data_IF_397163514984
#
_entry.id   IF_397163514984
#
_cell.length_a   1.000
_cell.length_b   1.000
_cell.length_c   1.000
_cell.angle_alpha   90.00
_cell.angle_beta   90.00
_cell.angle_gamma   90.00
#
_symmetry.space_group_name_H-M   'P 1'
#
loop_
_entity.id
_entity.type
_entity.pdbx_description
1 polymer ?
#
# COMPACT_ATOMS: atom_id res chain seq x y z
N UNK A 1 -20.52 26.91 10.49
CA UNK A 1 -19.38 26.48 9.73
C UNK A 1 -18.84 27.21 9.40
N UNK A 2 -17.10 27.00 10.16
CA UNK A 2 -16.38 27.98 10.33
C UNK A 2 -15.22 27.29 9.01
N UNK A 3 -15.09 27.61 8.10
CA UNK A 3 -14.15 26.94 6.85
C UNK A 3 -12.70 27.43 7.40
N UNK A 4 -12.75 28.23 8.43
CA UNK A 4 -11.24 29.08 8.60
C UNK A 4 -10.22 28.32 9.09
N UNK A 5 -10.41 27.24 9.47
CA UNK A 5 -9.36 26.17 10.10
C UNK A 5 -9.03 24.69 9.27
N UNK A 6 -9.47 25.05 7.75
CA UNK A 6 -8.89 24.10 6.49
C UNK A 6 -7.81 24.21 5.84
N UNK A 7 -6.53 23.69 5.73
CA UNK A 7 -5.64 23.51 4.99
C UNK A 7 -5.68 22.59 3.80
N UNK A 8 -5.53 22.70 2.51
CA UNK A 8 -5.48 22.17 1.07
C UNK A 8 -3.85 21.89 0.93
N UNK A 9 -3.56 20.96 0.38
CA UNK A 9 -2.08 20.69 0.19
C UNK A 9 -2.53 19.71 -1.20
N UNK A 10 -2.10 19.90 -2.56
CA UNK A 10 -2.42 18.83 -3.60
C UNK A 10 -0.87 18.75 -4.48
N UNK A 11 -0.52 17.44 -4.34
CA UNK A 11 0.81 16.45 -4.90
C UNK A 11 0.49 16.03 -6.06
N UNK A 12 1.08 15.73 -6.92
CA UNK A 12 0.79 15.01 -8.30
C UNK A 12 2.27 13.94 -7.69
N UNK A 13 2.09 12.72 -8.36
CA UNK A 13 2.50 11.86 -9.01
C UNK A 13 2.45 10.50 -9.58
N UNK A 14 3.10 9.20 -9.28
CA UNK A 14 2.66 8.37 -10.43
C UNK A 14 2.10 7.11 -9.42
N UNK A 15 1.06 6.18 -10.27
CA UNK A 15 0.43 5.14 -9.39
C UNK A 15 1.26 3.92 -10.73
N UNK A 16 1.88 3.05 -9.99
CA UNK A 16 1.57 1.59 -10.49
C UNK A 16 0.53 0.87 -9.89
N UNK A 17 0.00 0.38 -10.91
CA UNK A 17 -1.32 -0.85 -10.82
C UNK A 17 -0.54 -1.99 -10.83
N UNK A 18 -0.74 -2.88 -9.54
CA UNK A 18 -0.82 -4.34 -10.12
C UNK A 18 -1.74 -5.02 -8.93
N UNK A 19 -1.32 -6.25 -9.42
CA UNK A 19 -2.33 -7.44 -8.67
C UNK A 19 -1.38 -8.07 -7.46
N UNK A 20 -1.83 -8.61 -6.47
CA UNK A 20 -1.38 -8.68 -5.27
C UNK A 20 -2.10 -10.39 -4.92
N UNK A 21 -1.81 -10.93 -4.17
CA UNK A 21 -2.85 -11.58 -3.44
C UNK A 21 -3.55 -11.29 -2.28
N UNK A 22 -4.44 -10.99 -2.24
CA UNK A 22 -5.03 -10.73 -0.93
C UNK A 22 -4.74 -11.02 0.36
N UNK A 23 -4.50 -12.01 0.68
CA UNK A 23 -4.40 -13.32 1.47
C UNK A 23 -2.93 -13.08 1.48
N UNK A 24 -2.18 -12.97 1.13
CA UNK A 24 -0.57 -12.90 1.12
C UNK A 24 -0.32 -11.49 1.66
N UNK A 25 -0.70 -10.17 1.73
CA UNK A 25 -0.95 -8.80 2.47
C UNK A 25 -0.63 -9.20 3.61
N UNK A 26 -1.16 -9.74 4.53
CA UNK A 26 -0.69 -10.38 5.65
C UNK A 26 0.80 -10.71 6.40
N UNK A 27 1.23 -11.06 5.37
CA UNK A 27 2.95 -11.27 5.11
C UNK A 27 3.88 -10.72 5.05
N UNK A 28 4.20 -9.88 6.13
CA UNK A 28 5.09 -9.32 5.89
C UNK A 28 6.54 -9.91 6.72
N UNK A 29 7.50 -9.00 6.69
CA UNK A 29 8.69 -9.08 6.72
C UNK A 29 8.43 -8.00 7.99
N UNK A 30 9.07 -8.19 10.11
CA UNK A 30 9.27 -7.35 10.19
C UNK A 30 11.10 -7.14 10.33
N UNK A 31 11.65 -6.08 11.09
CA UNK A 31 12.77 -5.41 10.97
C UNK A 31 13.55 -6.79 11.97
N UNK A 32 12.48 -7.57 13.38
CA UNK A 32 12.90 -8.41 13.97
C UNK A 32 13.56 -9.60 13.33
N UNK A 33 12.83 -10.08 11.83
CA UNK A 33 12.93 -11.23 10.84
C UNK A 33 14.30 -11.06 10.43
N UNK A 34 15.15 -9.99 10.86
CA UNK A 34 16.36 -9.62 9.78
C UNK A 34 17.79 -9.37 10.94
N UNK A 35 17.44 -9.71 12.17
CA UNK A 35 17.95 -9.82 13.56
C UNK A 35 19.38 -11.05 13.60
N UNK A 36 19.10 -12.04 12.60
CA UNK A 36 19.88 -13.23 12.50
C UNK A 36 19.78 -14.11 11.44
N UNK A 37 20.35 -14.64 10.93
CA UNK A 37 19.96 -15.78 9.95
C UNK A 37 19.64 -16.47 9.81
N UNK A 38 19.26 -16.86 11.40
CA UNK A 38 18.49 -18.13 11.94
C UNK A 38 16.97 -17.26 12.21
N UNK A 39 16.73 -15.84 12.33
CA UNK A 39 15.53 -15.64 12.46
C UNK A 39 14.57 -15.42 11.27
N UNK A 40 16.05 -15.38 10.08
CA UNK A 40 15.78 -14.88 8.39
C UNK A 40 14.74 -16.41 8.28
N UNK A 41 15.44 -17.36 8.39
CA UNK A 41 15.36 -18.64 8.20
C UNK A 41 14.06 -19.02 8.65
N UNK A 42 13.56 -18.64 9.64
CA UNK A 42 12.26 -18.75 10.66
C UNK A 42 11.21 -18.06 9.84
N UNK A 43 11.36 -16.54 9.59
CA UNK A 43 10.55 -16.00 8.94
C UNK A 43 10.19 -16.27 7.84
N UNK A 44 11.34 -16.79 6.88
CA UNK A 44 10.68 -17.54 5.32
C UNK A 44 10.08 -19.22 5.35
N UNK A 45 10.41 -19.57 6.51
CA UNK A 45 9.48 -20.84 6.87
C UNK A 45 8.16 -20.37 7.37
N UNK A 46 7.82 -18.88 7.67
CA UNK A 46 6.30 -18.68 8.20
C UNK A 46 5.73 -18.36 7.00
N UNK A 47 6.20 -17.54 6.16
CA UNK A 47 6.11 -17.28 4.88
C UNK A 47 5.27 -18.15 3.74
N UNK A 48 6.53 -19.83 3.59
CA UNK A 48 5.79 -20.61 3.47
C UNK A 48 4.63 -21.24 3.55
N UNK A 49 4.71 -21.40 4.71
CA UNK A 49 3.39 -22.13 5.44
C UNK A 49 2.27 -21.35 5.44
N UNK A 50 2.46 -19.73 5.31
CA UNK A 50 1.12 -19.35 4.89
C UNK A 50 0.38 -19.47 3.09
N UNK A 51 1.86 -19.02 2.77
CA UNK A 51 1.26 -19.11 0.94
C UNK A 51 0.97 -20.86 0.56
N UNK A 52 1.22 -21.68 1.59
CA UNK A 52 0.98 -23.41 1.08
C UNK A 52 -0.45 -23.49 1.83
N UNK A 53 -1.37 -22.64 3.23
CA UNK A 53 -2.58 -22.83 3.53
C UNK A 53 -3.62 -21.87 2.91
N UNK A 54 -2.50 -20.88 2.22
CA UNK A 54 -3.55 -19.89 1.18
C UNK A 54 -4.10 -20.66 -0.32
N UNK A 55 -3.02 -21.63 -0.76
CA UNK A 55 -3.38 -22.44 -1.80
C UNK A 55 -4.45 -23.04 -1.55
N UNK A 56 -4.07 -23.83 -0.66
CA UNK A 56 -5.35 -24.82 -0.11
C UNK A 56 -6.32 -23.80 -0.28
N UNK A 57 -7.14 -22.58 0.26
CA UNK A 57 -8.40 -22.14 0.69
C UNK A 57 -8.27 -21.48 -0.84
N UNK A 58 -7.60 -21.57 -2.12
CA UNK A 58 -8.06 -20.78 -2.92
C UNK A 58 -7.60 -19.06 -2.90
N UNK A 59 -7.07 -18.25 -3.80
CA UNK A 59 -6.37 -17.15 -3.69
C UNK A 59 -7.47 -15.95 -4.37
N UNK A 60 -7.74 -14.86 -3.38
CA UNK A 60 -8.36 -13.54 -4.28
C UNK A 60 -7.50 -12.92 -4.75
N UNK A 61 -7.48 -12.60 -5.54
CA UNK A 61 -6.86 -11.17 -6.34
C UNK A 61 -7.48 -10.01 -5.87
N UNK A 62 -6.41 -9.09 -5.85
CA UNK A 62 -6.71 -7.97 -5.17
C UNK A 62 -5.86 -7.10 -6.04
N UNK A 63 -6.01 -5.88 -6.58
CA UNK A 63 -5.77 -4.71 -7.18
C UNK A 63 -5.40 -3.97 -6.36
N UNK A 64 -4.13 -3.14 -6.40
CA UNK A 64 -3.53 -1.99 -5.59
C UNK A 64 -2.59 -1.34 -6.70
N UNK A 65 -2.95 0.40 -6.35
CA UNK A 65 -2.00 1.02 -6.67
C UNK A 65 -0.94 1.30 -6.01
N UNK A 66 0.79 1.27 -6.38
CA UNK A 66 1.89 1.80 -5.86
C UNK A 66 1.59 3.23 -6.05
N UNK A 67 1.58 4.34 -5.28
CA UNK A 67 1.67 5.63 -5.53
C UNK A 67 2.78 6.34 -4.98
N UNK A 68 3.42 6.65 -6.06
CA UNK A 68 4.52 7.58 -5.52
C UNK A 68 4.56 9.05 -6.06
N UNK A 69 4.71 10.09 -4.85
CA UNK A 69 5.09 11.06 -4.80
C UNK A 69 6.54 12.03 -4.52
N UNK A 70 6.57 13.27 -4.49
CA UNK A 70 7.52 13.99 -3.61
C UNK A 70 6.95 14.94 -2.80
N UNK A 71 7.10 15.17 -1.03
CA UNK A 71 6.47 15.95 -0.96
C UNK A 71 6.88 17.28 -0.84
N UNK A 72 6.43 18.04 -0.06
CA UNK A 72 7.00 19.66 -0.04
C UNK A 72 8.76 19.77 0.76
N UNK A 73 8.57 18.75 1.59
CA UNK A 73 10.24 19.19 1.68
C UNK A 73 11.35 18.41 1.05
N UNK A 74 10.53 17.37 -0.09
CA UNK A 74 11.30 17.17 -1.11
C UNK A 74 12.02 15.21 -0.35
N UNK A 75 11.46 14.94 0.39
CA UNK A 75 11.06 13.18 0.39
C UNK A 75 10.57 12.60 -0.22
N UNK A 76 11.05 11.23 -0.64
CA UNK A 76 10.15 10.37 -1.57
C UNK A 76 8.92 9.67 -0.58
N UNK A 77 7.86 9.80 -0.69
CA UNK A 77 6.70 9.12 -0.09
C UNK A 77 6.25 7.99 -1.54
N UNK A 78 6.01 7.03 -0.37
CA UNK A 78 5.57 5.36 -1.32
C UNK A 78 4.48 5.16 -0.74
N UNK A 79 3.28 4.85 -1.10
CA UNK A 79 2.06 4.26 -0.81
C UNK A 79 1.27 3.44 -1.39
N UNK A 80 0.74 2.10 -0.61
CA UNK A 80 -0.19 1.68 -1.69
C UNK A 80 -1.38 2.17 -1.70
N UNK A 81 -2.52 2.17 -2.26
CA UNK A 81 -3.83 2.48 -1.91
C UNK A 81 -4.71 1.07 -2.85
N UNK A 82 -5.62 0.77 -2.31
CA UNK A 82 -6.43 -0.70 -2.40
C UNK A 82 -7.36 -0.29 -3.46
N UNK A 83 -7.20 -0.91 -4.49
CA UNK A 83 -8.21 -0.95 -5.50
C UNK A 83 -9.10 -1.90 -5.72
N UNK A 84 -9.64 -2.85 -4.53
CA UNK A 84 -10.44 -3.85 -4.41
C UNK A 84 -10.45 -5.25 -5.18
N UNK A 85 -11.30 -5.86 -5.30
CA UNK A 85 -11.22 -7.26 -5.73
C UNK A 85 -11.33 -7.28 -7.41
N UNK A 86 -12.04 -6.34 -7.89
CA UNK A 86 -12.41 -6.34 -9.58
C UNK A 86 -11.17 -5.35 -10.14
N UNK A 87 -10.55 -6.01 -11.53
CA UNK A 87 -10.01 -4.91 -12.63
C UNK A 87 -10.52 -3.48 -12.43
N UNK A 88 -9.21 -2.74 -12.40
CA UNK A 88 -9.75 -1.10 -12.00
C UNK A 88 -9.82 -0.98 -13.14
N UNK A 89 -10.80 0.59 -13.66
CA UNK A 89 -11.15 1.04 -14.84
C UNK A 89 -9.65 1.37 -15.61
N UNK A 90 -8.63 0.87 -15.51
CA UNK A 90 -7.44 1.72 -16.36
C UNK A 90 -6.81 1.16 -17.59
N UNK A 91 -6.41 1.77 -18.72
CA UNK A 91 -6.03 1.02 -19.81
C UNK A 91 -4.26 1.07 -19.81
N UNK A 92 -3.74 1.80 -18.50
CA UNK A 92 -2.51 1.37 -18.40
C UNK A 92 -2.53 0.78 -17.30
N UNK A 93 -0.83 0.36 -16.62
CA UNK A 93 -0.50 -0.10 -15.63
C UNK A 93 0.09 0.93 -15.09
N UNK A 94 0.58 2.06 -15.50
CA UNK A 94 1.20 3.71 -14.73
C UNK A 94 0.25 4.49 -15.29
N UNK A 95 -0.23 5.31 -13.83
CA UNK A 95 -1.23 5.89 -14.27
C UNK A 95 -0.80 7.24 -13.41
N UNK A 96 -1.37 8.83 -13.63
CA UNK A 96 -1.42 9.77 -12.56
C UNK A 96 -2.05 9.81 -11.84
N UNK A 97 -1.28 9.94 -10.29
CA UNK A 97 -1.68 10.10 -9.18
C UNK A 97 -2.04 11.59 -8.67
N UNK A 98 -3.34 12.04 -7.85
CA UNK A 98 -3.49 13.07 -7.48
C UNK A 98 -3.51 13.08 -5.90
N UNK A 99 -2.71 13.69 -4.83
CA UNK A 99 -2.85 13.25 -3.41
C UNK A 99 -3.66 14.52 -3.08
N UNK A 100 -4.28 14.31 -2.67
CA UNK A 100 -4.80 15.53 -1.80
C UNK A 100 -4.82 15.48 -0.46
N UNK A 101 -4.34 16.37 0.60
CA UNK A 101 -3.93 16.46 1.91
C UNK A 101 -4.69 17.37 2.48
N UNK A 102 -5.64 17.39 2.96
CA UNK A 102 -6.61 17.77 3.95
C UNK A 102 -6.14 18.30 5.11
N UNK A 103 -5.50 19.16 5.83
CA UNK A 103 -5.33 19.50 7.24
C UNK A 103 -6.12 19.76 7.94
N UNK A 104 -7.53 19.82 9.08
CA UNK A 104 -8.54 20.65 10.09
C UNK A 104 -8.51 19.86 11.65
N UNK A 105 -9.23 20.87 11.65
CA UNK A 105 -8.93 20.72 13.72
C UNK A 105 -10.23 19.68 13.63
N UNK A 106 -10.70 19.08 14.28
CA UNK A 106 -11.77 18.00 14.92
C UNK A 106 -12.81 19.21 15.84
N UNK A 107 -13.96 19.28 15.38
CA UNK A 107 -14.70 20.24 15.84
C UNK A 107 -15.54 19.04 17.11
N UNK A 108 -14.63 18.83 18.41
CA UNK A 108 -14.91 18.25 19.70
C UNK A 108 -15.89 19.29 20.17
#
# INVERSE_FOLDING_TARGET
MNESKKRISIFTGQARIGEILGELTSIQLRPEDFSSPVALQMAISRIYNALLKSLEKGFKKKYVAEVRFTDALGNNVVFAVDLGEEPPPFRLDNVKARILVEIYEDED
#
